data_IF_918593444914
#
_entry.id   IF_918593444914
#
_cell.length_a   1.000
_cell.length_b   1.000
_cell.length_c   1.000
_cell.angle_alpha   90.00
_cell.angle_beta   90.00
_cell.angle_gamma   90.00
#
_symmetry.space_group_name_H-M   'P 1'
#
loop_
_entity.id
_entity.type
_entity.pdbx_description
1 polymer ?
#
# COMPACT_ATOMS: atom_id res chain seq x y z
N UNK A 1 -1.56 -1.06 -7.23
CA UNK A 1 -2.33 -1.41 -8.83
C UNK A 1 -1.55 -1.19 -9.51
N UNK A 2 -1.27 -1.55 -10.93
CA UNK A 2 -1.25 -0.33 -12.13
C UNK A 2 -2.00 -0.58 -13.04
N UNK A 3 -1.79 0.97 -13.92
CA UNK A 3 -2.86 0.92 -15.10
C UNK A 3 -2.00 0.48 -16.00
N UNK A 4 -2.27 -0.31 -17.17
CA UNK A 4 -1.42 -0.97 -18.34
C UNK A 4 -3.04 -0.55 -19.39
N UNK A 5 -1.85 -0.28 -20.46
CA UNK A 5 -2.53 -0.11 -21.73
C UNK A 5 -2.15 -1.34 -22.83
N UNK A 6 -3.15 -2.26 -23.59
CA UNK A 6 -2.76 -3.42 -24.46
C UNK A 6 -4.00 -2.97 -25.78
N UNK A 7 -3.26 -3.64 -26.41
CA UNK A 7 -4.34 -3.47 -27.81
C UNK A 7 -5.55 -4.65 -27.50
N UNK A 8 -6.43 -4.71 -28.60
CA UNK A 8 -7.59 -5.39 -28.37
C UNK A 8 -7.27 -7.34 -29.16
N UNK A 9 -5.75 -7.33 -29.64
CA UNK A 9 -5.44 -8.37 -30.21
C UNK A 9 -4.32 -9.04 -29.03
N UNK A 10 -3.93 -8.43 -28.02
CA UNK A 10 -3.03 -8.93 -26.97
C UNK A 10 -1.32 -8.68 -27.24
N UNK A 11 -1.44 -7.44 -28.37
CA UNK A 11 -0.14 -6.92 -28.65
C UNK A 11 -0.09 -5.52 -27.83
N UNK A 12 1.09 -5.12 -27.80
CA UNK A 12 1.71 -3.69 -27.23
C UNK A 12 1.73 -3.53 -25.63
N UNK A 13 1.53 -4.32 -24.94
CA UNK A 13 1.44 -4.61 -23.53
C UNK A 13 2.45 -3.18 -23.39
N UNK A 14 1.71 -1.88 -22.38
CA UNK A 14 2.34 -1.34 -21.68
C UNK A 14 1.95 -0.54 -20.44
N UNK A 15 3.09 -0.67 -19.48
CA UNK A 15 2.81 0.03 -17.96
C UNK A 15 2.31 1.61 -18.23
N UNK A 16 1.49 2.03 -17.38
CA UNK A 16 1.31 3.94 -17.68
C UNK A 16 1.69 4.34 -16.32
N UNK A 17 1.32 3.44 -15.22
CA UNK A 17 1.63 4.33 -13.82
C UNK A 17 3.17 3.57 -13.27
N UNK A 18 3.59 4.70 -12.78
CA UNK A 18 5.12 3.67 -12.44
C UNK A 18 5.52 4.21 -10.96
N UNK A 19 6.60 3.33 -10.47
CA UNK A 19 7.17 3.20 -9.58
C UNK A 19 6.29 2.28 -8.27
N UNK A 20 6.84 1.92 -7.40
CA UNK A 20 6.17 0.89 -6.94
C UNK A 20 4.92 1.44 -5.53
N UNK A 21 4.04 1.59 -6.27
CA UNK A 21 3.25 2.45 -5.36
C UNK A 21 1.58 1.90 -5.48
N UNK A 22 0.37 1.72 -4.47
CA UNK A 22 -0.53 1.69 -5.11
C UNK A 22 -1.20 2.84 -5.81
N UNK A 23 -1.81 2.73 -7.02
CA UNK A 23 -2.43 3.62 -8.24
C UNK A 23 -4.20 3.24 -8.20
N UNK A 24 -4.40 4.33 -7.97
CA UNK A 24 -5.92 4.57 -8.19
C UNK A 24 -5.90 5.60 -9.45
N UNK A 25 -6.21 4.84 -10.47
CA UNK A 25 -6.34 5.64 -11.66
C UNK A 25 -7.78 6.18 -11.99
N UNK A 26 -8.16 7.26 -12.56
CA UNK A 26 -9.34 7.43 -13.49
C UNK A 26 -9.35 7.98 -14.81
N UNK A 27 -9.44 7.58 -15.57
CA UNK A 27 -9.54 8.10 -17.25
C UNK A 27 -10.21 8.37 -17.80
N UNK A 28 -10.21 9.82 -18.39
CA UNK A 28 -11.23 10.55 -19.32
C UNK A 28 -12.38 9.16 -20.05
N UNK A 29 -13.02 9.89 -20.98
CA UNK A 29 -14.31 9.54 -21.51
C UNK A 29 -13.40 9.34 -23.18
N UNK A 30 -12.62 9.78 -23.78
CA UNK A 30 -11.61 10.00 -24.37
C UNK A 30 -10.39 9.14 -24.57
N UNK A 31 -9.98 8.84 -23.73
CA UNK A 31 -8.54 7.83 -23.01
C UNK A 31 -7.40 9.09 -23.65
N UNK A 32 -7.43 9.60 -23.15
CA UNK A 32 -6.71 10.94 -23.73
C UNK A 32 -5.57 11.10 -22.42
N UNK A 33 -6.42 11.51 -21.23
CA UNK A 33 -5.86 11.77 -20.24
C UNK A 33 -5.92 10.60 -19.10
N UNK A 34 -5.60 10.27 -17.82
CA UNK A 34 -5.28 9.36 -16.75
C UNK A 34 -4.59 10.66 -15.11
N UNK A 35 -5.54 10.52 -14.65
CA UNK A 35 -5.31 10.88 -13.18
C UNK A 35 -4.98 10.08 -12.53
N UNK A 36 -3.67 10.02 -11.94
CA UNK A 36 -3.13 8.37 -11.23
C UNK A 36 -2.86 9.53 -9.71
N UNK A 37 -3.94 9.21 -8.96
CA UNK A 37 -3.58 8.97 -7.27
C UNK A 37 -3.15 8.01 -6.72
N UNK A 38 -1.68 7.85 -6.43
CA UNK A 38 -0.76 6.93 -5.81
C UNK A 38 -0.03 7.09 -4.24
N UNK A 39 0.09 6.19 -3.96
CA UNK A 39 0.44 6.44 -2.61
C UNK A 39 0.97 4.66 -1.74
N UNK A 40 1.91 4.32 -1.13
CA UNK A 40 2.18 3.42 -0.27
C UNK A 40 1.64 3.40 1.25
N UNK A 41 1.26 2.53 1.70
CA UNK A 41 1.61 2.65 3.56
C UNK A 41 2.84 3.29 3.77
N UNK A 42 3.62 3.39 3.25
CA UNK A 42 4.81 4.52 3.89
C UNK A 42 5.56 5.81 3.25
N UNK A 43 4.39 6.19 2.00
CA UNK A 43 4.50 7.13 1.24
C UNK A 43 3.79 8.31 1.22
N UNK A 44 3.90 9.84 0.91
CA UNK A 44 2.78 10.67 1.14
C UNK A 44 1.75 10.62 -0.05
N UNK A 45 0.68 10.58 0.00
CA UNK A 45 -0.73 10.42 -0.69
C UNK A 45 -0.02 11.58 -2.10
N UNK A 46 0.24 11.42 -3.42
CA UNK A 46 0.58 12.26 -4.73
C UNK A 46 -0.72 12.00 -5.97
N UNK A 47 -0.83 13.12 -6.29
CA UNK A 47 -1.87 13.01 -7.36
C UNK A 47 -1.20 13.61 -8.80
N UNK A 48 -1.01 13.08 -10.04
CA UNK A 48 -0.92 13.39 -11.08
C UNK A 48 -1.75 13.33 -12.15
N UNK A 49 -1.38 14.14 -13.11
CA UNK A 49 -1.94 14.15 -14.32
C UNK A 49 -1.06 13.50 -15.55
N UNK A 50 -1.66 12.20 -16.10
CA UNK A 50 -0.93 11.38 -17.21
C UNK A 50 -1.25 11.40 -18.67
N UNK A 51 -0.88 11.94 -19.20
CA UNK A 51 -0.97 11.31 -20.69
C UNK A 51 -1.91 9.90 -20.67
N UNK A 52 -2.01 9.38 -22.65
CA UNK A 52 -2.79 8.55 -22.78
C UNK A 52 -0.97 7.26 -22.95
N UNK A 53 0.00 7.38 -22.97
CA UNK A 53 1.05 7.28 -22.85
C UNK A 53 2.09 7.28 -21.74
N UNK A 54 1.36 7.32 -20.91
CA UNK A 54 1.95 7.26 -19.39
C UNK A 54 3.25 8.19 -19.11
N UNK A 55 3.25 9.46 -19.96
CA UNK A 55 4.25 10.70 -19.53
C UNK A 55 3.34 11.55 -18.90
N UNK A 56 3.97 12.60 -17.75
CA UNK A 56 3.59 13.13 -17.00
C UNK A 56 3.42 14.17 -17.44
N UNK A 57 2.16 14.94 -16.96
CA UNK A 57 1.43 15.74 -17.91
C UNK A 57 1.91 17.27 -16.84
N UNK A 58 1.23 16.80 -15.89
CA UNK A 58 1.26 17.91 -14.53
C UNK A 58 1.22 17.47 -13.27
N UNK A 59 1.66 18.21 -11.94
CA UNK A 59 1.29 17.50 -11.21
C UNK A 59 0.20 18.06 -10.46
N UNK A 60 -0.73 17.07 -10.00
CA UNK A 60 -1.97 17.86 -9.37
C UNK A 60 -2.35 17.95 -8.28
N UNK A 61 -1.64 16.86 -6.78
CA UNK A 61 -1.54 17.63 -5.70
C UNK A 61 -0.46 16.67 -5.16
N UNK A 62 0.30 17.22 -3.93
CA UNK A 62 0.95 16.41 -3.08
C UNK A 62 0.15 16.76 -1.40
N UNK A 63 -0.01 15.58 -0.89
CA UNK A 63 -0.63 16.03 0.54
C UNK A 63 0.42 16.59 1.61
N UNK A 64 -0.04 17.89 2.02
CA UNK A 64 1.06 17.98 2.85
C UNK A 64 1.25 17.75 4.55
N UNK A 65 2.22 17.62 4.71
CA UNK A 65 2.97 15.94 5.82
C UNK A 65 3.71 17.16 6.98
N UNK A 66 3.72 18.73 6.73
CA UNK A 66 4.40 18.91 7.32
C UNK A 66 3.75 19.13 8.88
N UNK A 67 2.72 19.47 9.16
CA UNK A 67 1.83 19.27 10.61
C UNK A 67 2.21 17.87 11.28
N UNK A 68 1.66 16.55 10.56
CA UNK A 68 2.13 15.84 11.35
C UNK A 68 3.75 15.22 11.49
N UNK A 69 4.08 15.78 10.40
CA UNK A 69 5.49 14.84 10.80
C UNK A 69 6.30 16.13 11.88
N UNK A 70 5.67 17.96 12.17
CA UNK A 70 6.09 18.18 13.67
C UNK A 70 5.46 17.95 14.50
N UNK A 71 3.91 16.92 14.35
CA UNK A 71 3.66 16.00 15.71
C UNK A 71 4.40 14.56 16.01
N UNK A 72 5.22 14.43 15.17
CA UNK A 72 6.62 13.56 15.28
C UNK A 72 5.96 11.57 14.67
N UNK A 73 4.74 12.13 13.57
CA UNK A 73 4.69 11.09 12.85
C UNK A 73 5.54 10.77 12.39
N UNK A 74 5.35 9.24 12.44
CA UNK A 74 6.38 8.02 11.39
C UNK A 74 5.75 7.09 10.42
N UNK A 75 5.79 7.09 9.37
CA UNK A 75 5.35 5.97 8.67
C UNK A 75 5.64 4.81 9.24
N UNK A 76 4.42 3.86 8.56
CA UNK A 76 4.52 2.18 9.15
C UNK A 76 6.14 1.66 7.97
N UNK A 77 6.61 0.53 8.42
CA UNK A 77 7.60 -0.30 7.94
C UNK A 77 6.84 -1.21 7.26
N UNK A 78 7.04 -1.63 5.64
CA UNK A 78 6.37 -2.70 5.17
C UNK A 78 7.40 -3.51 5.38
N UNK A 79 7.13 -4.74 5.70
CA UNK A 79 8.12 -5.88 5.48
C UNK A 79 7.65 -7.49 4.95
N UNK A 80 8.28 -8.80 4.49
CA UNK A 80 8.00 -9.24 3.88
C UNK A 80 8.70 -10.98 4.87
N UNK A 81 7.96 -11.93 4.77
CA UNK A 81 8.34 -13.13 5.45
C UNK A 81 8.41 -14.28 4.56
N UNK A 82 8.41 -15.14 5.21
CA UNK A 82 8.13 -16.55 4.46
C UNK A 82 6.46 -17.37 5.46
N UNK A 83 5.97 -17.63 4.71
CA UNK A 83 4.97 -18.83 5.59
C UNK A 83 5.40 -19.79 5.75
N UNK A 84 5.06 -21.00 6.39
CA UNK A 84 5.30 -21.83 7.03
C UNK A 84 5.81 -22.73 6.10
N UNK A 85 5.32 -22.81 4.64
CA UNK A 85 5.45 -24.14 3.92
C UNK A 85 7.28 -23.13 3.03
N UNK A 86 7.99 -22.20 3.55
CA UNK A 86 9.09 -22.34 3.39
C UNK A 86 9.13 -21.36 1.76
N UNK A 87 8.17 -21.57 1.36
CA UNK A 87 8.01 -20.59 -0.10
C UNK A 87 7.24 -19.47 -0.38
N UNK A 88 6.31 -19.39 0.10
CA UNK A 88 5.56 -18.55 -0.24
C UNK A 88 5.61 -17.16 1.14
N UNK A 89 5.73 -15.93 0.00
CA UNK A 89 5.60 -14.37 0.21
C UNK A 89 4.30 -13.90 0.80
N UNK A 90 4.90 -13.82 2.39
CA UNK A 90 3.61 -13.12 2.99
C UNK A 90 3.84 -11.34 2.97
N UNK A 91 3.36 -10.66 3.03
CA UNK A 91 3.41 -9.28 2.68
C UNK A 91 2.65 -8.49 4.09
N UNK A 92 3.27 -7.49 4.93
CA UNK A 92 2.54 -7.19 5.91
C UNK A 92 3.04 -5.10 6.25
N UNK A 93 2.42 -4.86 7.12
CA UNK A 93 2.90 -3.49 7.56
C UNK A 93 3.21 -3.42 9.16
N UNK A 94 3.94 -2.82 9.50
CA UNK A 94 4.21 -3.23 11.00
C UNK A 94 4.20 -1.12 11.18
N UNK A 95 3.74 -1.09 12.45
CA UNK A 95 3.32 0.30 13.17
C UNK A 95 4.10 0.02 14.05
N UNK A 96 4.75 1.43 14.41
CA UNK A 96 6.09 1.20 15.68
C UNK A 96 5.15 2.88 16.28
N UNK A 97 5.16 2.69 17.89
CA UNK A 97 5.53 4.04 18.39
C UNK A 97 6.13 4.92 18.00
N UNK A 98 5.92 6.38 17.84
CA UNK A 98 6.59 7.26 17.20
C UNK A 98 8.27 7.79 17.82
N UNK A 99 7.63 7.37 19.42
CA UNK A 99 8.94 7.14 20.21
C UNK A 99 9.58 6.21 20.37
N UNK A 100 9.57 4.94 19.08
CA UNK A 100 10.30 4.14 19.28
C UNK A 100 11.58 3.75 19.76
N UNK A 101 11.99 3.14 20.49
CA UNK A 101 13.37 2.69 21.48
C UNK A 101 13.44 1.34 21.18
N UNK A 102 14.76 1.05 20.21
CA UNK A 102 15.16 -0.75 20.15
C UNK A 102 15.70 -1.17 21.13
N UNK A 103 16.03 -0.36 22.49
CA UNK A 103 16.20 -1.37 23.59
C UNK A 103 15.44 -1.51 24.55
N UNK A 104 13.85 -1.31 23.93
CA UNK A 104 13.02 -1.58 24.93
C UNK A 104 12.05 -2.89 24.10
N UNK A 105 11.34 -3.85 25.21
CA UNK A 105 10.43 -4.62 24.89
C UNK A 105 9.09 -4.70 24.76
N UNK A 106 8.19 -4.80 23.66
CA UNK A 106 7.30 -4.15 22.78
C UNK A 106 6.10 -5.01 23.27
N UNK A 107 4.75 -5.44 23.98
CA UNK A 107 3.99 -6.08 23.22
C UNK A 107 3.14 -6.49 21.85
N UNK A 108 3.20 -7.29 21.01
CA UNK A 108 3.02 -7.21 19.78
C UNK A 108 1.11 -7.58 19.80
N UNK A 109 0.36 -6.58 19.08
CA UNK A 109 -0.64 -7.07 18.49
C UNK A 109 -0.46 -7.38 16.77
N UNK A 110 -1.25 -8.51 16.53
CA UNK A 110 -1.64 -8.81 15.04
C UNK A 110 -3.13 -8.56 14.56
N UNK A 111 -3.25 -7.51 13.68
CA UNK A 111 -4.39 -7.02 13.71
C UNK A 111 -4.56 -7.73 12.39
N UNK A 112 -5.67 -8.93 12.21
CA UNK A 112 -6.01 -10.12 11.33
C UNK A 112 -7.46 -9.63 10.66
N UNK A 113 -7.95 -9.86 9.57
CA UNK A 113 -8.88 -10.14 9.03
C UNK A 113 -8.92 -11.39 7.97
N UNK A 114 -9.18 -12.44 8.53
CA UNK A 114 -9.09 -13.69 8.08
C UNK A 114 -10.06 -14.40 6.85
N UNK A 115 -10.95 -13.37 5.89
CA UNK A 115 -11.56 -13.92 4.91
C UNK A 115 -10.59 -13.54 3.60
N UNK A 116 -11.42 -14.40 3.09
CA UNK A 116 -10.57 -14.97 1.74
C UNK A 116 -10.45 -13.65 0.14
N UNK A 117 -11.29 -13.18 0.63
CA UNK A 117 -11.67 -11.62 -0.43
C UNK A 117 -10.62 -10.56 -0.34
N UNK A 118 -10.27 -10.27 0.61
CA UNK A 118 -9.93 -8.87 1.73
C UNK A 118 -8.74 -9.72 2.86
N UNK A 119 -7.34 -8.92 2.71
CA UNK A 119 -6.83 -8.95 3.93
C UNK A 119 -7.00 -7.76 4.59
N UNK A 120 -6.02 -8.00 6.06
CA UNK A 120 -5.73 -6.66 7.40
C UNK A 120 -5.25 -5.92 6.92
N UNK A 121 -4.22 -5.94 5.32
CA UNK A 121 -3.07 -5.23 5.21
C UNK A 121 -3.32 -4.02 4.60
N UNK A 122 -3.51 -2.84 4.98
CA UNK A 122 -3.65 -1.68 4.22
C UNK A 122 -2.14 -1.33 3.14
N UNK A 123 -2.22 -1.42 1.88
CA UNK A 123 -0.86 -1.69 0.91
C UNK A 123 -0.81 0.07 0.35
N UNK A 124 -1.89 0.93 0.17
CA UNK A 124 -1.89 2.64 0.57
C UNK A 124 -1.27 3.02 1.32
N UNK A 125 -0.97 4.42 1.56
CA UNK A 125 -1.29 5.20 2.60
C UNK A 125 -2.45 5.26 3.58
N UNK A 126 -2.88 5.28 4.60
CA UNK A 126 -4.62 5.02 5.13
C UNK A 126 -4.53 6.03 6.17
N UNK A 127 -5.46 7.16 6.85
CA UNK A 127 -5.31 7.58 8.04
C UNK A 127 -4.94 6.40 9.24
N UNK A 128 -4.43 7.16 10.02
CA UNK A 128 -4.23 6.00 11.61
C UNK A 128 -5.71 6.19 11.94
N UNK A 129 -5.81 4.95 11.92
CA UNK A 129 -6.82 3.64 12.84
C UNK A 129 -6.53 3.68 14.26
N UNK A 130 -7.81 3.10 15.11
CA UNK A 130 -8.00 2.86 16.19
C UNK A 130 -7.04 1.28 16.21
N UNK A 131 -6.94 0.59 15.19
CA UNK A 131 -6.75 -0.82 15.22
C UNK A 131 -5.17 -0.92 15.03
N UNK A 132 -4.25 0.13 14.40
CA UNK A 132 -3.25 0.17 13.70
C UNK A 132 -2.41 1.14 14.53
N UNK A 133 -2.35 2.71 14.16
CA UNK A 133 -1.42 3.26 14.13
C UNK A 133 -1.47 4.04 15.49
N UNK A 134 -3.02 3.97 16.05
CA UNK A 134 -3.32 5.15 17.33
C UNK A 134 -2.82 3.79 18.36
N UNK A 135 -3.24 2.37 18.41
CA UNK A 135 -2.66 1.21 19.13
C UNK A 135 -1.09 1.29 19.32
N UNK A 136 -1.01 1.16 18.33
CA UNK A 136 0.49 1.49 18.13
C UNK A 136 1.15 2.63 19.45
N UNK A 137 0.65 4.10 19.15
CA UNK A 137 1.21 4.82 20.06
C UNK A 137 0.60 4.92 21.51
N UNK A 138 -0.23 3.53 21.67
CA UNK A 138 -0.54 3.11 23.25
C UNK A 138 0.70 2.20 23.95
N UNK A 139 1.63 2.37 23.41
CA UNK A 139 3.17 1.10 23.45
C UNK A 139 3.01 0.09 22.57
N UNK A 140 2.32 -0.43 22.20
CA UNK A 140 2.29 -1.61 21.31
C UNK A 140 2.93 -1.46 20.10
N UNK A 141 3.67 -2.66 19.78
CA UNK A 141 4.00 -2.76 18.28
C UNK A 141 2.86 -3.52 17.60
N UNK A 142 2.29 -3.00 16.69
CA UNK A 142 0.99 -3.56 15.22
C UNK A 142 1.82 -4.01 14.03
N UNK A 143 0.88 -5.43 13.81
CA UNK A 143 1.41 -5.59 12.80
C UNK A 143 0.10 -5.79 12.18
N UNK A 144 0.41 -5.76 10.73
CA UNK A 144 -0.84 -6.55 10.03
C UNK A 144 0.00 -7.34 8.86
N UNK A 145 -0.55 -8.58 8.75
CA UNK A 145 0.34 -9.45 7.53
C UNK A 145 -1.16 -10.39 7.08
N UNK A 146 -0.44 -9.97 5.82
CA UNK A 146 -1.14 -11.26 4.72
C UNK A 146 -1.63 -12.86 4.74
N UNK A 147 -2.13 -13.65 5.11
CA UNK A 147 -2.33 -14.70 5.14
C UNK A 147 -2.63 -15.40 3.95
N UNK A 148 -1.88 -17.20 3.90
CA UNK A 148 -2.48 -17.87 2.46
C UNK A 148 -3.80 -17.76 2.61
N UNK A 149 -4.37 -17.48 1.12
CA UNK A 149 -5.64 -17.57 0.50
C UNK A 149 -6.64 -16.25 1.01
N UNK A 150 -6.15 -15.33 1.67
CA UNK A 150 -6.72 -13.82 2.36
C UNK A 150 -6.74 -13.22 0.97
N UNK A 151 -6.33 -13.20 -0.39
CA UNK A 151 -6.12 -12.18 -1.41
C UNK A 151 -6.42 -12.56 -2.89
N UNK A 152 -7.47 -12.02 -3.76
CA UNK A 152 -7.58 -12.34 -4.64
C UNK A 152 -6.40 -12.22 -5.84
N UNK A 153 -5.88 -11.30 -5.56
CA UNK A 153 -4.91 -10.45 -6.51
C UNK A 153 -3.05 -11.30 -6.32
N UNK A 154 -3.56 -12.43 -5.49
CA UNK A 154 -2.19 -13.18 -5.49
C UNK A 154 -2.29 -14.67 -6.07
N UNK A 155 -2.63 -15.36 -7.15
CA UNK A 155 -3.56 -15.97 -8.15
C UNK A 155 -4.18 -16.94 -7.38
N UNK A 156 -5.03 -18.14 -8.33
CA UNK A 156 -5.33 -19.61 -7.87
C UNK A 156 -4.56 -19.88 -6.75
N UNK A 157 -3.16 -19.97 -7.15
CA UNK A 157 -2.23 -21.44 -6.33
C UNK A 157 -2.22 -20.91 -4.98
N UNK A 158 -2.07 -19.29 -4.79
CA UNK A 158 -2.16 -18.59 -3.38
C UNK A 158 -3.70 -18.94 -2.57
N UNK A 159 -4.98 -19.46 -2.71
CA UNK A 159 -6.04 -19.08 -2.73
C UNK A 159 -6.32 -21.29 -2.45
N UNK A 160 -5.02 -21.72 -2.65
CA UNK A 160 -5.65 -23.29 -2.68
C UNK A 160 -4.45 -23.61 -2.06
#
# INVERSE_FOLDING_TARGET
EHLYRVNLDGSGLKQLTKGDYFHRVEVDDEARFVVDNYSRANSIPTAVLLDNQGNKVMDIQESDFSQLLAAGYKFPEIFKVKAADGVTDLYGVMYKPFNFDSTKVYPIVDYVYPGPQVEGVDYPFTRMTPRTDRLAQAGFIVITVGQRGGHPSRSKWYHN
#
